data_IF_693584806563
#
_entry.id   IF_693584806563
#
_cell.length_a   1.000
_cell.length_b   1.000
_cell.length_c   1.000
_cell.angle_alpha   90.00
_cell.angle_beta   90.00
_cell.angle_gamma   90.00
#
_symmetry.space_group_name_H-M   'P 1'
#
loop_
_entity.id
_entity.type
_entity.pdbx_description
1 polymer ?
#
# COMPACT_ATOMS: atom_id res chain seq x y z
N UNK A 1 -16.84 -12.40 0.36
CA UNK A 1 -16.62 -12.27 1.78
C UNK A 1 -15.17 -12.59 2.08
N UNK A 2 -14.76 -14.23 2.16
CA UNK A 2 -13.48 -14.51 1.17
C UNK A 2 -12.43 -13.85 0.56
N UNK A 3 -13.31 -14.11 -0.87
CA UNK A 3 -12.65 -12.73 -1.86
C UNK A 3 -11.86 -11.25 -1.64
N UNK A 4 -13.01 -10.50 -1.09
CA UNK A 4 -12.34 -9.17 -0.43
C UNK A 4 -11.19 -9.14 0.71
N UNK A 5 -11.06 -10.33 1.59
CA UNK A 5 -10.11 -10.20 2.40
C UNK A 5 -8.90 -10.96 2.02
N UNK A 6 -8.95 -12.42 0.81
CA UNK A 6 -7.48 -12.33 0.06
C UNK A 6 -7.37 -11.11 -0.94
N UNK A 7 -8.43 -9.87 -1.53
CA UNK A 7 -7.85 -9.18 -2.06
C UNK A 7 -7.07 -7.92 -1.39
N UNK A 8 -7.46 -7.71 -0.21
CA UNK A 8 -7.06 -6.81 1.07
C UNK A 8 -5.52 -7.45 1.38
N UNK A 9 -5.50 -9.10 1.48
CA UNK A 9 -4.38 -9.44 2.37
C UNK A 9 -3.30 -9.37 1.16
N UNK A 10 -3.17 -9.76 -0.31
CA UNK A 10 -2.49 -9.16 -1.09
C UNK A 10 -1.97 -7.63 -1.04
N UNK A 11 -3.01 -6.99 -1.46
CA UNK A 11 -2.64 -5.37 -1.33
C UNK A 11 -1.77 -5.19 0.02
N UNK A 12 -2.77 -5.09 0.93
CA UNK A 12 -1.46 -4.97 2.02
C UNK A 12 0.25 -5.73 1.66
N UNK A 13 0.21 -7.29 1.19
CA UNK A 13 1.19 -7.56 1.40
C UNK A 13 1.98 -6.48 0.42
N UNK A 14 1.96 -6.46 -1.09
CA UNK A 14 2.30 -5.75 -2.04
C UNK A 14 2.89 -4.60 -1.81
N UNK A 15 1.91 -3.37 -0.71
CA UNK A 15 2.43 -2.38 -0.16
C UNK A 15 3.26 -2.83 1.07
N UNK A 16 3.60 -3.37 1.66
CA UNK A 16 4.55 -3.56 2.51
C UNK A 16 5.96 -4.25 1.68
N UNK A 17 5.50 -4.91 0.92
CA UNK A 17 6.83 -5.28 0.24
C UNK A 17 7.46 -4.04 -0.47
N UNK A 18 6.50 -3.33 -0.96
CA UNK A 18 6.91 -1.89 -1.87
C UNK A 18 7.67 -1.36 -0.85
N UNK A 19 7.28 -1.07 0.59
CA UNK A 19 7.83 0.06 1.42
C UNK A 19 8.95 -0.59 2.04
N UNK A 20 9.84 -2.12 2.29
CA UNK A 20 10.98 -2.52 2.36
C UNK A 20 11.94 -2.65 1.58
N UNK A 21 11.46 -2.68 0.25
CA UNK A 21 12.23 -1.87 -0.90
C UNK A 21 12.57 -0.48 -0.90
N UNK A 22 11.87 0.52 -0.53
CA UNK A 22 11.71 1.58 -0.38
C UNK A 22 12.70 2.02 0.72
N UNK A 23 12.41 1.35 1.64
CA UNK A 23 13.58 1.59 2.83
C UNK A 23 15.20 1.05 2.44
N UNK A 24 15.02 0.19 1.61
CA UNK A 24 16.19 -0.39 1.30
C UNK A 24 16.62 1.07 0.18
N UNK A 25 16.22 1.45 -0.54
CA UNK A 25 16.45 2.44 -1.56
C UNK A 25 16.53 3.75 -1.27
N UNK A 26 16.08 3.77 0.44
CA UNK A 26 16.32 5.09 1.46
C UNK A 26 15.42 6.31 0.50
N UNK A 27 14.66 5.65 0.40
CA UNK A 27 13.44 6.62 -0.14
C UNK A 27 13.24 8.13 0.86
N UNK A 28 13.49 8.23 2.11
CA UNK A 28 13.49 9.45 3.11
C UNK A 28 14.61 10.48 2.68
N UNK A 29 15.61 9.82 1.54
CA UNK A 29 16.35 10.79 1.15
C UNK A 29 15.92 11.47 0.06
N UNK A 30 14.93 10.80 -0.61
CA UNK A 30 14.39 11.44 -1.68
C UNK A 30 12.84 11.90 -1.59
N UNK A 31 12.51 11.51 -0.56
CA UNK A 31 11.08 12.72 -0.01
C UNK A 31 11.62 13.68 0.89
N UNK A 32 12.75 13.64 1.37
CA UNK A 32 13.61 15.01 2.36
C UNK A 32 12.68 14.98 3.31
N UNK A 33 12.61 14.02 3.69
CA UNK A 33 12.25 13.21 4.76
C UNK A 33 12.50 14.10 6.69
N UNK A 34 12.70 15.02 7.39
CA UNK A 34 13.21 15.35 8.30
C UNK A 34 13.19 14.06 9.40
N UNK A 35 14.56 13.76 9.79
CA UNK A 35 15.05 12.94 10.99
C UNK A 35 15.78 11.40 10.07
N UNK A 36 15.61 11.50 8.66
CA UNK A 36 15.75 10.43 7.47
C UNK A 36 15.23 8.93 8.35
N UNK A 37 16.12 8.27 8.15
CA UNK A 37 15.28 6.36 8.84
C UNK A 37 14.38 6.53 9.78
N UNK A 38 14.58 7.66 10.94
CA UNK A 38 13.62 7.58 11.99
C UNK A 38 12.49 8.22 11.43
N UNK A 39 12.02 9.36 11.04
CA UNK A 39 11.13 9.54 10.24
C UNK A 39 10.03 9.10 9.49
N UNK A 40 10.61 8.23 8.48
CA UNK A 40 10.29 7.03 8.01
C UNK A 40 9.45 5.96 8.80
N UNK A 41 10.19 5.64 9.74
CA UNK A 41 9.80 4.50 10.33
C UNK A 41 9.11 5.25 11.58
N UNK A 42 8.73 6.59 11.82
CA UNK A 42 7.75 6.91 12.81
C UNK A 42 6.17 7.13 11.89
N UNK A 43 6.33 7.66 10.49
CA UNK A 43 5.60 7.82 9.26
C UNK A 43 4.82 6.02 9.16
N UNK A 44 5.81 4.88 8.66
CA UNK A 44 5.21 3.96 8.65
C UNK A 44 4.60 2.82 9.91
N UNK A 45 4.93 2.97 11.01
CA UNK A 45 3.83 2.31 12.08
C UNK A 45 2.74 2.61 12.49
N UNK A 46 2.44 3.75 12.09
CA UNK A 46 0.62 3.98 12.22
C UNK A 46 0.33 3.15 10.78
N UNK A 47 0.90 3.45 9.69
CA UNK A 47 0.41 3.13 8.72
C UNK A 47 0.33 1.10 8.57
N UNK A 48 1.52 0.21 9.18
CA UNK A 48 1.29 -0.61 9.01
C UNK A 48 0.33 -1.49 10.32
N UNK A 49 0.22 -0.82 11.26
CA UNK A 49 -1.25 -0.80 12.19
C UNK A 49 -2.14 0.02 11.79
N UNK A 50 -2.88 0.69 10.86
CA UNK A 50 -3.95 0.82 10.35
C UNK A 50 -4.23 -0.60 9.14
N UNK A 51 -2.76 -1.07 8.21
CA UNK A 51 -3.13 -1.96 7.28
C UNK A 51 -3.79 -3.41 8.08
N UNK A 52 -2.83 -3.83 8.94
CA UNK A 52 -3.26 -5.02 9.63
C UNK A 52 -3.92 -5.02 10.63
N UNK A 53 -4.96 -3.93 11.18
CA UNK A 53 -6.15 -3.33 12.12
C UNK A 53 -7.46 -4.12 10.70
N UNK A 54 -7.19 -2.93 9.61
CA UNK A 54 -8.47 -3.17 8.62
C UNK A 54 -8.41 -5.16 8.16
N UNK A 55 -7.51 -5.25 7.92
CA UNK A 55 -7.49 -6.85 7.62
C UNK A 55 -8.35 -7.71 8.88
N UNK A 56 -8.25 -7.15 10.05
CA UNK A 56 -9.51 -7.63 11.07
C UNK A 56 -10.38 -7.35 10.91
N UNK A 57 -10.81 -5.85 10.75
CA UNK A 57 -12.33 -5.56 10.57
C UNK A 57 -13.00 -5.74 9.26
N UNK A 58 -12.14 -6.18 8.53
CA UNK A 58 -12.75 -6.28 6.79
C UNK A 58 -13.26 -8.00 7.30
N UNK A 59 -12.36 -8.80 8.01
CA UNK A 59 -12.57 -10.18 7.75
C UNK A 59 -14.12 -10.31 9.05
N UNK A 60 -14.17 -9.28 9.99
CA UNK A 60 -15.72 -9.13 10.80
C UNK A 60 -16.66 -7.72 10.11
N UNK A 61 -16.69 -7.87 8.76
CA UNK A 61 -17.75 -7.15 7.84
C UNK A 61 -17.53 -5.93 9.03
N UNK A 62 -16.84 -5.01 8.96
CA UNK A 62 -17.18 -3.66 9.79
C UNK A 62 -17.56 -2.44 9.06
N UNK A 63 -17.87 -1.37 9.03
CA UNK A 63 -17.82 -0.26 8.38
C UNK A 63 -16.31 0.50 8.46
N UNK A 64 -16.23 0.27 9.42
CA UNK A 64 -14.61 0.52 9.68
C UNK A 64 -13.63 0.06 8.54
N UNK A 65 -13.90 -1.91 8.54
CA UNK A 65 -13.12 -2.63 7.41
C UNK A 65 -13.11 -1.88 6.45
N UNK A 66 -14.64 -2.05 5.95
CA UNK A 66 -14.99 -1.34 4.39
C UNK A 66 -14.08 0.10 4.39
N UNK A 67 -14.14 1.09 5.21
CA UNK A 67 -13.63 2.45 4.86
C UNK A 67 -11.76 2.03 4.90
N UNK A 68 -11.30 1.39 5.78
CA UNK A 68 -10.36 1.48 5.77
C UNK A 68 -9.46 0.84 4.34
N UNK A 69 -10.24 -0.19 3.67
CA UNK A 69 -10.20 -0.96 2.82
C UNK A 69 -10.39 -0.24 1.38
N UNK A 70 -11.25 1.13 1.39
CA UNK A 70 -11.04 1.99 0.63
C UNK A 70 -10.07 2.92 0.30
N UNK A 71 -9.23 3.55 1.49
CA UNK A 71 -8.02 4.20 1.96
C UNK A 71 -6.95 3.15 1.69
N UNK A 72 -6.59 1.81 1.79
CA UNK A 72 -5.70 0.87 1.75
C UNK A 72 -5.82 1.12 -0.23
N UNK A 73 -6.71 0.50 -1.02
CA UNK A 73 -6.55 0.33 -2.34
C UNK A 73 -6.20 1.83 -2.98
N UNK A 74 -7.08 3.07 -2.23
CA UNK A 74 -6.50 4.45 -3.07
C UNK A 74 -4.84 4.25 -3.03
N UNK A 75 -4.58 4.00 -1.54
CA UNK A 75 -2.96 3.98 -0.68
C UNK A 75 -2.31 2.91 -1.34
N UNK A 76 -2.53 1.87 -2.43
CA UNK A 76 -1.91 1.01 -3.46
C UNK A 76 -1.40 2.12 -4.70
N UNK A 77 -2.63 2.80 -5.07
CA UNK A 77 -1.90 3.75 -6.31
C UNK A 77 -0.43 4.66 -5.99
N UNK A 78 -0.68 5.10 -4.99
CA UNK A 78 0.53 5.76 -4.66
C UNK A 78 2.05 5.43 -5.04
N UNK A 79 2.28 4.17 -4.93
CA UNK A 79 3.43 3.72 -4.69
C UNK A 79 3.73 3.82 -6.57
N UNK A 80 2.75 3.44 -7.68
CA UNK A 80 2.97 3.57 -8.74
C UNK A 80 3.20 5.05 -9.43
N UNK A 81 2.28 5.52 -8.68
CA UNK A 81 2.41 7.20 -9.10
C UNK A 81 3.72 7.57 -8.80
N UNK A 82 4.24 7.53 -7.62
CA UNK A 82 5.50 8.25 -7.31
C UNK A 82 6.67 7.91 -7.97
N UNK A 83 6.92 6.00 -8.62
CA UNK A 83 7.66 5.79 -8.92
C UNK A 83 7.61 5.35 -10.97
N UNK A 84 6.49 5.74 -11.30
CA UNK A 84 6.58 5.71 -12.59
C UNK A 84 5.98 6.84 -13.29
N UNK A 85 5.33 7.74 -12.80
CA UNK A 85 5.25 9.03 -13.01
C UNK A 85 5.58 10.19 -12.88
N UNK A 86 5.83 10.28 -11.36
CA UNK A 86 6.38 11.49 -10.70
C UNK A 86 7.99 11.30 -10.88
N UNK A 87 8.57 10.17 -10.50
CA UNK A 87 10.24 10.61 -9.76
C UNK A 87 10.93 9.24 -10.95
N UNK A 88 11.06 9.67 -12.49
CA UNK A 88 11.76 8.89 -13.02
C UNK A 88 13.04 8.66 -12.72
N UNK A 89 13.77 8.09 -12.08
CA UNK A 89 15.34 8.10 -11.93
C UNK A 89 15.76 6.68 -12.67
N UNK A 90 16.99 6.92 -13.39
CA UNK A 90 17.58 5.74 -13.63
C UNK A 90 18.45 5.03 -12.77
N UNK A 91 18.23 3.84 -12.69
CA UNK A 91 18.75 2.97 -11.58
C UNK A 91 18.31 2.37 -9.97
N UNK A 92 17.02 3.20 -10.00
CA UNK A 92 16.61 2.51 -8.41
C UNK A 92 15.10 1.86 -9.24
N UNK A 93 14.44 1.05 -8.62
CA UNK A 93 13.20 0.58 -8.61
C UNK A 93 13.51 -0.33 -9.65
N UNK A 94 14.50 -0.74 -10.78
CA UNK A 94 14.64 -1.70 -12.10
C UNK A 94 14.59 -2.78 -12.12
N UNK A 95 14.03 -3.14 -11.06
CA UNK A 95 13.82 -5.08 -10.77
C UNK A 95 12.90 -5.64 -11.31
N UNK A 96 12.65 -6.58 -12.12
CA UNK A 96 11.16 -6.32 -13.02
C UNK A 96 9.52 -6.93 -11.81
N UNK A 97 10.77 -7.52 -10.41
CA UNK A 97 9.89 -7.95 -9.27
C UNK A 97 9.46 -6.54 -8.64
N UNK A 98 10.14 -5.48 -8.94
CA UNK A 98 9.47 -4.29 -8.05
C UNK A 98 8.36 -3.89 -9.21
N UNK A 99 8.77 -3.88 -10.60
CA UNK A 99 7.34 -3.23 -11.47
C UNK A 99 6.27 -4.71 -11.20
N UNK A 100 6.42 -5.92 -11.24
CA UNK A 100 5.37 -6.52 -10.83
C UNK A 100 4.71 -6.59 -9.31
N UNK A 101 5.39 -5.73 -8.17
CA UNK A 101 4.79 -5.29 -7.27
C UNK A 101 3.93 -4.25 -7.51
N UNK A 102 4.50 -3.33 -8.20
CA UNK A 102 3.65 -1.86 -8.17
C UNK A 102 2.39 -2.09 -8.95
N UNK A 103 2.81 -2.55 -10.81
CA UNK A 103 1.31 -3.20 -11.25
C UNK A 103 0.47 -3.94 -10.60
N UNK A 104 1.10 -5.12 -9.64
CA UNK A 104 -0.02 -5.99 -8.42
C UNK A 104 -0.94 -5.16 -7.58
N UNK A 105 0.12 -4.05 -6.80
CA UNK A 105 -0.60 -3.45 -5.83
C UNK A 105 -1.46 -2.45 -6.40
N UNK A 106 -1.65 -1.88 -7.43
CA UNK A 106 -2.52 -0.91 -8.33
C UNK A 106 -3.89 -1.77 -8.20
N UNK A 107 -4.08 -2.70 -9.29
CA UNK A 107 -4.53 -4.41 -9.21
C UNK A 107 -5.83 -4.62 -8.53
N UNK A 108 -4.76 -5.10 -7.07
CA UNK A 108 -5.62 -5.36 -6.58
C UNK A 108 -5.96 -4.30 -5.44
N UNK A 109 -5.42 -2.94 -5.49
CA UNK A 109 -5.88 -1.99 -4.26
C UNK A 109 -7.28 -1.24 -5.38
N UNK A 110 -7.39 -1.11 -6.52
CA UNK A 110 -8.84 -1.29 -7.09
C UNK A 110 -9.82 -2.04 -6.98
N UNK A 111 -9.69 -3.62 -6.90
CA UNK A 111 -10.64 -4.46 -6.78
C UNK A 111 -10.99 -4.39 -5.44
N UNK A 112 -9.89 -4.51 -4.14
CA UNK A 112 -10.43 -3.50 -2.74
C UNK A 112 -11.28 -2.55 -2.42
N UNK A 113 -10.75 -1.65 -3.04
CA UNK A 113 -11.73 -0.32 -2.91
C UNK A 113 -13.05 -0.67 -3.62
N UNK A 114 -13.19 -0.71 -5.02
CA UNK A 114 -14.61 -1.50 -5.46
C UNK A 114 -15.37 -2.45 -4.26
N UNK A 115 -15.12 -3.45 -3.79
CA UNK A 115 -15.60 -4.72 -3.52
C UNK A 115 -16.23 -3.72 -1.41
N UNK A 116 -15.17 -3.09 -0.95
CA UNK A 116 -15.19 -2.11 -0.01
C UNK A 116 -16.25 -1.54 -0.34
N UNK A 117 -16.48 -0.70 -1.36
CA UNK A 117 -17.57 0.58 -1.54
C UNK A 117 -18.81 -0.64 -1.44
N UNK A 118 -18.62 -1.43 -2.23
CA UNK A 118 -19.96 -2.14 -2.84
C UNK A 118 -20.00 -2.67 -1.22
N UNK A 119 -19.71 -2.85 -0.49
CA UNK A 119 -19.85 -3.44 0.99
C UNK A 119 -20.42 -2.86 1.99
N UNK A 120 -20.47 -0.79 1.67
CA UNK A 120 -21.01 -0.15 2.28
C UNK A 120 -22.37 0.43 1.81
N UNK A 121 -22.34 0.27 0.46
CA UNK A 121 -23.80 0.63 0.10
C UNK A 121 -24.98 -0.25 -0.33
#
# INVERSE_FOLDING_TARGET
>A
MKTLTSFYLLNATFLILHEIESAYEKEWEILKLPGKVTGFLLMHIPIVLILLYGLLEIEKQTRAGFAIGILTGIGGLIPFLVHKIVVRRKGHFHHWISDFILYANVITGVVVAMLSVRSIA
#
